data_IF_164290280685
#
_entry.id   IF_164290280685
#
_cell.length_a   1.000
_cell.length_b   1.000
_cell.length_c   1.000
_cell.angle_alpha   90.00
_cell.angle_beta   90.00
_cell.angle_gamma   90.00
#
_symmetry.space_group_name_H-M   'P 1'
#
loop_
_entity.id
_entity.type
_entity.pdbx_description
1 polymer ?
#
# COMPACT_ATOMS: atom_id res chain seq x y z
N UNK A 1 -6.87 -8.59 -16.38
CA UNK A 1 -5.57 -8.18 -17.16
C UNK A 1 -4.60 -9.46 -16.41
N UNK A 2 -3.69 -10.00 -17.82
CA UNK A 2 -2.57 -11.05 -16.99
C UNK A 2 -1.58 -10.75 -16.38
N UNK A 3 -0.76 -11.45 -15.77
CA UNK A 3 0.26 -11.10 -14.84
C UNK A 3 1.56 -10.23 -15.14
N UNK A 4 1.56 -10.75 -16.69
CA UNK A 4 2.62 -10.51 -17.17
C UNK A 4 2.45 -9.10 -17.62
N UNK A 5 0.77 -8.26 -18.06
CA UNK A 5 0.58 -7.55 -18.33
C UNK A 5 0.70 -6.16 -17.08
N UNK A 6 0.24 -6.43 -16.01
CA UNK A 6 0.39 -6.16 -14.64
C UNK A 6 1.99 -5.68 -14.61
N UNK A 7 2.66 -6.88 -14.28
CA UNK A 7 4.39 -6.50 -14.12
C UNK A 7 4.54 -5.25 -14.89
N UNK A 8 4.50 -5.37 -16.26
CA UNK A 8 4.81 -4.33 -17.19
C UNK A 8 4.63 -2.84 -16.55
N UNK A 9 2.89 -2.59 -16.55
CA UNK A 9 2.31 -1.57 -15.73
C UNK A 9 3.35 -1.32 -14.63
N UNK A 10 3.38 -2.12 -13.65
CA UNK A 10 4.41 -1.49 -12.53
C UNK A 10 5.62 -1.20 -12.61
N UNK A 11 6.67 -2.01 -14.14
CA UNK A 11 7.62 -1.06 -14.67
C UNK A 11 7.28 0.19 -15.03
N UNK A 12 6.33 0.15 -15.94
CA UNK A 12 6.15 1.82 -16.66
C UNK A 12 5.60 2.87 -15.29
N UNK A 13 5.02 2.60 -14.44
CA UNK A 13 4.48 3.31 -13.36
C UNK A 13 6.32 3.98 -12.76
N UNK A 14 7.05 2.83 -12.34
CA UNK A 14 7.91 3.27 -11.58
C UNK A 14 9.16 3.82 -12.42
N UNK A 15 9.51 3.51 -13.91
CA UNK A 15 9.79 4.28 -15.05
C UNK A 15 9.63 5.54 -15.10
N UNK A 16 8.67 5.90 -14.89
CA UNK A 16 7.97 7.15 -15.15
C UNK A 16 8.35 8.29 -13.70
N UNK A 17 8.24 7.30 -12.61
CA UNK A 17 8.25 8.04 -11.07
C UNK A 17 10.07 8.28 -10.99
N UNK A 18 10.65 7.47 -11.48
CA UNK A 18 12.14 7.78 -11.68
C UNK A 18 12.88 9.18 -11.89
N UNK A 19 13.87 10.03 -11.19
CA UNK A 19 13.93 11.42 -12.14
C UNK A 19 14.99 11.34 -10.95
N UNK A 20 15.66 12.53 -11.39
CA UNK A 20 17.00 13.31 -10.49
C UNK A 20 17.04 12.88 -9.28
N UNK A 21 15.94 13.22 -8.49
CA UNK A 21 15.54 13.26 -6.80
C UNK A 21 14.89 11.74 -6.36
N UNK A 22 14.58 10.87 -7.44
CA UNK A 22 13.94 9.78 -6.75
C UNK A 22 14.42 8.72 -7.48
N UNK A 23 15.59 7.37 -6.97
CA UNK A 23 15.68 6.54 -7.66
C UNK A 23 15.28 4.78 -7.55
N UNK A 24 14.24 4.61 -7.78
CA UNK A 24 13.05 3.38 -7.40
C UNK A 24 14.51 2.26 -7.49
N UNK A 25 14.31 1.81 -6.46
CA UNK A 25 15.31 0.54 -5.99
C UNK A 25 14.34 -1.01 -6.26
N UNK A 26 15.12 -2.17 -6.54
CA UNK A 26 14.14 -3.04 -6.86
C UNK A 26 14.03 -3.83 -4.99
N UNK A 27 13.29 -3.27 -4.82
CA UNK A 27 12.91 -3.81 -3.40
C UNK A 27 10.92 -3.33 -3.24
N UNK A 28 10.53 -4.16 -3.09
CA UNK A 28 8.75 -4.10 -3.54
C UNK A 28 8.46 -4.89 -2.58
N UNK A 29 7.13 -4.49 -2.52
CA UNK A 29 6.05 -5.04 -0.98
C UNK A 29 4.79 -5.32 -1.73
N UNK A 30 4.13 -6.11 -1.52
CA UNK A 30 2.69 -6.15 -2.18
C UNK A 30 1.89 -6.53 -1.09
N UNK A 31 0.95 -6.08 -0.73
CA UNK A 31 0.38 -5.52 0.29
C UNK A 31 -1.21 -6.83 -0.01
N UNK A 32 -1.59 -7.70 0.03
CA UNK A 32 -2.67 -8.48 -0.31
C UNK A 32 -3.71 -8.93 0.86
N UNK A 33 -4.80 -8.40 0.14
CA UNK A 33 -6.46 -7.88 1.33
C UNK A 33 -7.07 -8.80 1.04
N UNK A 34 -7.40 -10.24 1.72
CA UNK A 34 -8.67 -11.29 1.63
C UNK A 34 -9.86 -10.78 1.70
N UNK A 35 -10.92 -11.35 0.51
CA UNK A 35 -11.87 -10.77 0.69
C UNK A 35 -12.93 -10.79 2.19
N UNK A 36 -12.36 -10.98 2.61
CA UNK A 36 -13.38 -10.54 4.69
C UNK A 36 -12.56 -9.35 4.77
N UNK A 37 -11.67 -8.67 4.36
CA UNK A 37 -11.19 -7.21 4.49
C UNK A 37 -10.76 -7.03 6.02
N UNK A 38 -10.61 -8.25 6.83
CA UNK A 38 -9.87 -8.37 7.90
C UNK A 38 -8.52 -8.96 8.03
N UNK A 39 -8.51 -9.38 6.60
CA UNK A 39 -7.55 -9.84 6.98
C UNK A 39 -6.05 -9.93 5.53
N UNK A 40 -4.91 -10.14 5.66
CA UNK A 40 -3.77 -9.84 4.49
C UNK A 40 -2.79 -10.74 4.72
N UNK A 41 -1.85 -10.58 4.03
CA UNK A 41 -0.01 -10.63 3.83
C UNK A 41 0.39 -10.18 2.84
N UNK A 42 1.51 -10.02 3.30
CA UNK A 42 2.96 -8.65 2.40
C UNK A 42 3.58 -9.78 1.99
N UNK A 43 4.26 -9.89 0.43
CA UNK A 43 5.05 -10.36 -0.23
C UNK A 43 6.19 -9.33 -0.60
N UNK A 44 7.08 -9.79 -0.57
CA UNK A 44 8.41 -8.52 -1.45
C UNK A 44 8.61 -8.98 -2.88
N UNK A 45 8.00 -9.82 -3.44
CA UNK A 45 7.97 -10.29 -4.91
C UNK A 45 6.73 -10.12 -5.22
N UNK A 46 5.78 -10.27 -6.57
CA UNK A 46 4.49 -10.50 -6.70
C UNK A 46 4.41 -12.06 -6.57
N UNK A 47 3.65 -12.02 -6.04
CA UNK A 47 3.42 -13.68 -5.76
C UNK A 47 3.52 -14.45 -7.17
N UNK A 48 3.52 -15.88 -7.23
CA UNK A 48 2.81 -16.76 -8.32
C UNK A 48 1.81 -17.32 -7.24
N UNK A 49 1.07 -17.46 -6.11
CA UNK A 49 0.07 -17.73 -5.64
C UNK A 49 -0.69 -17.58 -6.22
N UNK A 50 -1.92 -18.36 -6.02
CA UNK A 50 -3.37 -18.21 -6.54
C UNK A 50 -3.80 -17.06 -5.71
N UNK A 51 -4.95 -16.43 -6.40
CA UNK A 51 -5.66 -14.88 -5.99
C UNK A 51 -6.72 -15.69 -5.18
N UNK A 52 -7.30 -16.76 -5.12
CA UNK A 52 -8.16 -17.16 -4.57
C UNK A 52 -8.84 -16.74 -3.22
N UNK A 53 -9.42 -16.08 -3.04
CA UNK A 53 -9.85 -15.53 -1.69
C UNK A 53 -9.07 -13.90 -1.51
N UNK A 54 -8.42 -13.47 -2.61
CA UNK A 54 -7.98 -11.71 -2.45
C UNK A 54 -8.77 -11.33 -3.60
N UNK A 55 -9.04 -9.86 -2.35
CA UNK A 55 -9.53 -8.99 -2.79
C UNK A 55 -9.25 -8.13 -3.78
N UNK A 56 -8.34 -7.61 -2.94
CA UNK A 56 -7.12 -6.11 -2.96
C UNK A 56 -5.44 -6.92 -3.12
N UNK A 57 -5.30 -6.22 -3.98
CA UNK A 57 -3.54 -5.90 -4.12
C UNK A 57 -2.98 -4.49 -4.10
N UNK A 58 -1.84 -4.46 -3.63
CA UNK A 58 -1.41 -2.92 -3.11
C UNK A 58 0.25 -3.27 -3.49
N UNK A 59 0.52 -3.10 -4.50
CA UNK A 59 1.90 -2.59 -4.92
C UNK A 59 2.80 -1.86 -4.19
N UNK A 60 3.58 -1.50 -3.82
CA UNK A 60 4.85 -0.61 -3.16
C UNK A 60 5.98 -0.77 -3.87
N UNK A 61 6.32 0.52 -4.26
CA UNK A 61 7.53 0.31 -4.56
C UNK A 61 8.61 0.88 -3.46
N UNK A 62 9.58 0.25 -3.27
CA UNK A 62 11.02 1.77 -2.47
C UNK A 62 11.36 1.93 -3.63
N UNK A 63 11.60 3.49 -3.06
CA UNK A 63 13.04 4.75 -3.56
C UNK A 63 14.27 5.35 -2.53
N UNK A 64 15.03 5.58 -3.08
CA UNK A 64 15.65 6.36 -3.04
C UNK A 64 15.15 7.62 -3.18
N UNK A 65 15.47 8.85 -2.03
CA UNK A 65 15.72 9.74 -2.23
C UNK A 65 16.84 10.53 -2.04
N UNK A 66 17.51 11.89 -2.54
CA UNK A 66 18.34 12.26 -2.30
C UNK A 66 18.45 14.05 -1.70
N UNK A 67 18.22 13.85 0.10
CA UNK A 67 18.29 15.23 -0.28
C UNK A 67 19.67 16.22 1.15
N UNK A 68 20.05 16.66 0.68
CA UNK A 68 21.66 17.78 0.79
C UNK A 68 22.19 16.81 1.40
N UNK A 69 22.72 16.01 0.68
CA UNK A 69 23.70 14.88 0.95
C UNK A 69 23.40 13.70 1.34
N UNK A 70 22.22 13.17 2.20
CA UNK A 70 22.01 12.23 2.62
C UNK A 70 20.90 11.51 1.45
N UNK A 71 20.96 10.25 1.19
CA UNK A 71 20.51 8.64 0.83
C UNK A 71 19.52 8.60 1.86
N UNK A 72 18.34 8.45 2.06
CA UNK A 72 17.34 7.88 2.69
C UNK A 72 16.50 6.62 1.42
N UNK A 73 15.84 5.84 2.34
CA UNK A 73 15.00 4.73 1.69
C UNK A 73 13.54 5.50 2.32
N UNK A 74 12.80 5.45 1.25
CA UNK A 74 11.41 5.51 1.68
C UNK A 74 10.15 4.41 0.85
N UNK A 75 8.99 4.26 0.98
CA UNK A 75 7.95 3.25 0.51
C UNK A 75 6.67 4.13 -0.36
N UNK A 76 6.81 4.07 -1.25
CA UNK A 76 5.51 4.34 -2.15
C UNK A 76 4.43 3.26 -2.31
N UNK A 77 3.07 3.72 -2.48
CA UNK A 77 2.07 3.14 -3.47
C UNK A 77 2.21 3.51 -4.27
N UNK A 78 2.55 2.26 -5.56
CA UNK A 78 1.70 2.39 -6.48
C UNK A 78 0.64 2.87 -7.24
N UNK A 79 -0.26 1.87 -6.76
CA UNK A 79 -1.58 1.92 -6.60
C UNK A 79 -2.33 1.04 -5.91
N UNK A 80 -3.75 1.05 -6.25
CA UNK A 80 -4.71 -0.20 -5.75
C UNK A 80 -5.24 -0.89 -6.89
N UNK A 81 -5.69 -2.79 -6.60
CA UNK A 81 -5.82 -3.43 -8.05
C UNK A 81 -6.76 -4.27 -6.95
N UNK A 82 -7.47 -4.61 -7.56
CA UNK A 82 -8.65 -6.27 -7.23
C UNK A 82 -7.74 -7.44 -7.48
N UNK A 83 -8.09 -8.53 -7.79
CA UNK A 83 -7.90 -10.05 -7.60
C UNK A 83 -7.48 -10.25 -9.34
N UNK A 84 -8.01 -9.54 -9.96
CA UNK A 84 -8.02 -9.39 -11.77
C UNK A 84 -6.58 -8.60 -11.92
N UNK A 85 -6.06 -7.85 -11.02
CA UNK A 85 -5.16 -6.50 -11.74
C UNK A 85 -5.52 -5.52 -12.32
N UNK A 86 -7.22 -5.22 -12.13
CA UNK A 86 -7.66 -3.63 -12.75
C UNK A 86 -7.31 -2.92 -11.62
N UNK A 87 -7.02 -1.79 -12.01
CA UNK A 87 -7.43 -0.73 -11.08
C UNK A 87 -8.39 -0.30 -10.00
N UNK A 88 -8.13 -0.13 -8.76
CA UNK A 88 -9.60 0.07 -8.03
C UNK A 88 -9.42 0.95 -6.41
N UNK A 89 -10.54 0.93 -6.41
CA UNK A 89 -10.13 2.00 -4.62
C UNK A 89 -10.62 0.20 -4.25
N UNK A 90 -10.01 0.69 -2.72
CA UNK A 90 -10.16 -0.12 -1.84
C UNK A 90 -11.34 0.05 -0.80
N UNK A 91 -12.94 -0.58 -0.87
CA UNK A 91 -13.83 -0.10 -0.53
C UNK A 91 -14.28 -0.79 1.08
N UNK A 92 -14.50 -0.23 1.87
CA UNK A 92 -14.83 -0.49 3.40
C UNK A 92 -16.27 -0.21 3.63
N UNK A 93 -17.33 -1.21 3.35
CA UNK A 93 -18.32 -0.51 3.44
C UNK A 93 -19.03 0.82 2.96
N UNK A 94 -19.20 1.62 3.38
CA UNK A 94 -19.38 3.25 2.82
C UNK A 94 -18.63 4.05 2.96
N UNK A 95 -17.17 3.48 2.83
CA UNK A 95 -15.73 4.18 3.07
C UNK A 95 -14.94 3.61 1.97
N UNK A 96 -13.46 4.13 1.49
CA UNK A 96 -12.36 4.00 1.19
C UNK A 96 -11.34 4.30 1.42
N UNK A 97 -10.26 3.69 1.24
CA UNK A 97 -8.83 3.48 1.37
C UNK A 97 -8.46 4.33 -0.02
N UNK A 98 -8.40 5.98 -0.37
CA UNK A 98 -7.49 6.32 -1.23
C UNK A 98 -6.62 7.22 -1.88
N UNK A 99 -5.67 6.37 -0.46
CA UNK A 99 -4.01 7.15 0.17
C UNK A 99 -3.63 5.82 1.09
N UNK A 100 -2.00 5.33 0.99
CA UNK A 100 -1.78 4.67 1.96
C UNK A 100 0.03 5.14 1.84
N UNK A 101 0.50 6.33 2.68
CA UNK A 101 1.71 6.72 2.72
C UNK A 101 2.58 5.94 3.58
N UNK A 102 3.66 6.17 3.89
CA UNK A 102 4.41 4.98 4.79
C UNK A 102 5.56 5.89 5.79
N UNK A 103 5.81 5.83 6.81
CA UNK A 103 6.88 6.14 7.51
C UNK A 103 7.66 5.26 7.68
N UNK A 104 9.32 5.46 8.09
CA UNK A 104 10.00 4.28 8.52
C UNK A 104 10.95 4.58 9.35
N UNK A 105 11.18 3.98 10.15
CA UNK A 105 12.26 3.95 11.73
C UNK A 105 13.39 3.26 11.68
N UNK A 106 14.67 3.43 11.12
CA UNK A 106 16.34 2.65 11.18
C UNK A 106 16.24 2.38 12.78
N UNK A 107 16.26 1.03 13.36
CA UNK A 107 16.79 0.44 14.52
C UNK A 107 17.74 -0.68 14.12
N UNK A 108 18.95 -0.12 14.58
CA UNK A 108 20.28 -1.14 14.12
C UNK A 108 20.18 -1.42 12.82
N UNK A 109 20.09 -0.83 11.97
CA UNK A 109 20.11 -1.48 10.43
C UNK A 109 19.02 -1.92 9.76
N UNK A 110 18.00 -2.28 10.72
CA UNK A 110 16.55 -2.63 9.93
C UNK A 110 16.03 -1.64 10.00
N UNK A 111 15.34 -1.59 8.65
CA UNK A 111 14.66 -0.45 8.37
C UNK A 111 13.11 -1.20 8.48
N UNK A 112 12.19 -0.23 9.64
CA UNK A 112 10.77 -0.42 9.78
C UNK A 112 9.85 -0.04 8.82
N UNK A 113 8.66 -0.27 8.22
CA UNK A 113 8.02 0.73 7.38
C UNK A 113 6.68 0.36 8.13
N UNK A 114 6.16 1.63 8.46
CA UNK A 114 4.64 1.74 8.96
C UNK A 114 3.65 2.51 7.85
N UNK A 115 2.77 1.97 7.10
CA UNK A 115 1.51 2.34 6.85
C UNK A 115 1.15 3.37 7.12
N UNK A 116 0.25 4.12 6.89
CA UNK A 116 0.00 5.11 7.24
C UNK A 116 -1.66 5.17 5.93
N UNK A 117 -3.22 4.57 6.54
CA UNK A 117 -3.77 4.60 5.19
C UNK A 117 -4.78 6.22 5.94
N UNK A 118 -4.63 6.56 4.96
CA UNK A 118 -6.21 8.00 4.57
C UNK A 118 -7.31 7.04 4.13
N UNK A 119 -8.15 7.45 4.64
CA UNK A 119 -9.87 6.97 4.25
C UNK A 119 -10.80 7.80 4.22
N UNK A 120 -11.71 8.09 3.23
CA UNK A 120 -12.93 9.15 3.35
C UNK A 120 -14.17 7.98 3.04
N UNK A 121 -15.30 8.70 3.43
CA UNK A 121 -16.40 8.47 2.71
C UNK A 121 -16.72 8.57 1.33
N UNK A 122 -17.26 7.03 0.80
CA UNK A 122 -17.46 7.35 -0.95
C UNK A 122 -18.25 8.88 -0.98
N UNK A 123 -19.39 9.06 -0.67
CA UNK A 123 -20.23 10.15 -0.89
C UNK A 123 -20.58 11.56 -0.02
N UNK A 124 -19.05 11.66 0.44
CA UNK A 124 -18.75 12.45 1.58
C UNK A 124 -17.18 13.18 1.15
N UNK A 125 -16.27 13.38 -0.06
CA UNK A 125 -15.15 13.09 -0.10
C UNK A 125 -14.29 14.18 0.77
N UNK A 126 -15.01 15.12 1.33
CA UNK A 126 -14.55 15.94 2.48
C UNK A 126 -14.22 15.50 3.82
N UNK A 127 -15.33 14.14 4.33
CA UNK A 127 -14.74 13.62 5.20
C UNK A 127 -13.75 12.63 5.27
N UNK A 128 -12.49 12.74 5.43
CA UNK A 128 -11.74 12.09 5.39
C UNK A 128 -10.61 11.99 6.88
N UNK A 129 -10.44 10.93 6.84
CA UNK A 129 -9.47 10.39 8.09
C UNK A 129 -8.02 9.98 7.62
N UNK A 130 -6.83 10.52 8.68
CA UNK A 130 -5.84 9.68 8.74
C UNK A 130 -5.27 8.70 10.02
N UNK A 131 -5.45 7.83 9.46
CA UNK A 131 -5.30 6.56 10.65
C UNK A 131 -3.32 6.26 10.86
N UNK A 132 -3.18 6.54 12.12
CA UNK A 132 -1.22 6.50 12.15
C UNK A 132 -1.62 5.55 13.55
N UNK A 133 -1.72 4.73 12.83
CA UNK A 133 -1.84 2.79 13.76
C UNK A 133 -0.46 2.33 14.66
N UNK A 134 0.51 2.95 14.25
CA UNK A 134 2.21 2.38 14.64
C UNK A 134 2.64 0.94 14.57
N UNK A 135 1.36 0.58 13.45
CA UNK A 135 2.10 -1.21 13.07
C UNK A 135 2.87 -1.11 11.44
N UNK A 136 3.83 -2.05 11.56
CA UNK A 136 4.93 -2.30 10.46
C UNK A 136 3.85 -2.91 9.25
N UNK A 137 4.29 -2.57 8.32
CA UNK A 137 4.21 -2.97 7.13
C UNK A 137 3.48 -4.86 6.97
N UNK A 138 4.17 -5.41 7.64
CA UNK A 138 4.23 -6.72 8.21
C UNK A 138 3.25 -7.39 8.94
N UNK A 139 2.35 -6.68 9.70
CA UNK A 139 1.29 -6.31 10.47
C UNK A 139 -0.06 -5.80 10.14
N UNK A 140 -0.44 -6.01 8.57
CA UNK A 140 -0.84 -4.92 7.80
C UNK A 140 -2.54 -5.90 8.50
N UNK A 141 -2.59 -6.49 8.97
CA UNK A 141 -4.39 -6.88 9.33
C UNK A 141 -4.34 -6.20 11.14
N UNK A 142 -3.45 -5.16 11.65
CA UNK A 142 -4.06 -4.63 12.88
C UNK A 142 -4.08 -3.61 12.15
N UNK A 143 -4.17 -3.24 10.76
CA UNK A 143 -4.16 -1.34 9.77
C UNK A 143 -5.44 -2.03 9.54
N UNK A 144 -5.59 -2.68 8.95
CA UNK A 144 -7.36 -3.45 8.43
C UNK A 144 -8.11 -3.61 10.00
N UNK A 145 -8.04 -3.72 11.19
CA UNK A 145 -8.60 -3.83 12.36
C UNK A 145 -8.79 -2.40 12.50
N UNK A 146 -7.87 -1.46 12.57
CA UNK A 146 -7.87 -0.16 12.59
C UNK A 146 -8.55 0.76 12.18
N UNK A 147 -9.08 0.31 10.84
CA UNK A 147 -9.83 0.84 10.12
C UNK A 147 -11.03 0.92 10.25
N UNK A 148 -12.15 -0.86 10.73
CA UNK A 148 -12.88 -0.99 10.70
C UNK A 148 -13.21 0.12 12.47
N UNK A 149 -12.35 -0.35 13.09
CA UNK A 149 -12.68 0.18 14.48
C UNK A 149 -13.59 1.47 14.06
N UNK A 150 -12.55 1.99 13.57
CA UNK A 150 -13.13 4.11 12.84
C UNK A 150 -14.34 3.89 12.42
N UNK A 151 -14.55 3.06 11.31
CA UNK A 151 -16.14 3.23 10.54
C UNK A 151 -17.04 2.41 11.62
N UNK A 152 -16.27 1.66 12.43
CA UNK A 152 -17.74 1.34 13.28
C UNK A 152 -18.16 2.17 14.45
N UNK A 153 -17.32 3.09 14.30
CA UNK A 153 -17.73 4.06 15.42
C UNK A 153 -18.21 5.54 14.69
N UNK A 154 -18.06 5.33 13.62
CA UNK A 154 -18.85 6.39 12.62
C UNK A 154 -20.31 6.23 12.55
N UNK A 155 -20.72 4.96 12.75
CA UNK A 155 -22.15 4.70 12.50
C UNK A 155 -22.74 5.40 13.90
#
# INVERSE_FOLDING_TARGET
MSIEEFKKTLETIKGEWNNESHSYKNENYFIYIKENLESSYVERTLGTKSLINIRYIIPIGAYSYSFKNNKETSLNTIGFFNNEYEPCEVVFDTWEMYKLEFTSLNCGGVIDYYPIPYIRKINNPTCKQKLETGYTIEDFDEILAAIWKYIKEQK
#
